data_IF_149090480319
#
_entry.id   IF_149090480319
#
_cell.length_a   1.000
_cell.length_b   1.000
_cell.length_c   1.000
_cell.angle_alpha   90.00
_cell.angle_beta   90.00
_cell.angle_gamma   90.00
#
_symmetry.space_group_name_H-M   'P 1'
#
loop_
_entity.id
_entity.type
_entity.pdbx_description
1 polymer ?
#
# COMPACT_ATOMS: atom_id res chain seq x y z
N UNK A 1 -12.47 -11.23 -3.36
CA UNK A 1 -12.93 -10.10 -2.67
C UNK A 1 -14.19 -9.75 -2.23
N UNK A 2 -14.83 -10.94 -1.49
CA UNK A 2 -16.65 -10.63 -1.56
C UNK A 2 -16.79 -9.37 -0.57
N UNK A 3 -17.80 -8.20 -0.99
CA UNK A 3 -18.07 -7.58 -0.39
C UNK A 3 -16.93 -5.85 -0.20
N UNK A 4 -16.98 -6.00 -1.02
CA UNK A 4 -16.47 -4.87 -1.15
C UNK A 4 -16.70 -4.19 -2.65
N UNK A 5 -17.61 -2.79 -3.13
CA UNK A 5 -18.33 -2.67 -4.28
C UNK A 5 -16.92 -1.89 -5.17
N UNK A 6 -16.18 -1.09 -4.70
CA UNK A 6 -15.07 -0.03 -4.95
C UNK A 6 -13.85 -0.32 -4.90
N UNK A 7 -13.40 -1.66 -6.00
CA UNK A 7 -11.56 -2.50 -5.07
C UNK A 7 -11.31 -2.82 -6.77
N UNK A 8 -10.37 -1.76 -7.24
CA UNK A 8 -9.64 -2.27 -8.09
C UNK A 8 -8.25 -3.26 -7.84
N UNK A 9 -7.98 -4.50 -8.10
CA UNK A 9 -7.04 -5.53 -7.57
C UNK A 9 -5.97 -5.41 -9.00
N UNK A 10 -4.54 -5.08 -8.73
CA UNK A 10 -3.69 -4.65 -9.55
C UNK A 10 -2.85 -5.92 -9.24
N UNK A 11 -1.81 -5.82 -10.33
CA UNK A 11 -0.48 -7.22 -9.92
C UNK A 11 0.90 -6.26 -10.86
N UNK A 12 1.48 -5.81 -9.73
CA UNK A 12 2.80 -5.78 -10.31
C UNK A 12 4.22 -7.24 -10.52
N UNK A 13 3.10 -8.26 -10.61
CA UNK A 13 4.50 -9.26 -11.40
C UNK A 13 5.10 -9.06 -12.44
N UNK A 14 4.99 -9.03 -13.26
CA UNK A 14 5.44 -8.65 -14.68
C UNK A 14 6.70 -7.86 -14.66
N UNK A 15 6.95 -6.81 -14.16
CA UNK A 15 8.25 -6.00 -14.03
C UNK A 15 8.56 -5.62 -13.13
N UNK A 16 7.68 -6.07 -11.74
CA UNK A 16 8.35 -5.05 -10.21
C UNK A 16 8.51 -3.90 -10.32
N UNK A 17 7.72 -2.81 -10.92
CA UNK A 17 7.80 -1.58 -11.40
C UNK A 17 7.54 -1.10 -10.03
N UNK A 18 6.13 -1.19 -9.43
CA UNK A 18 5.55 -0.38 -8.12
C UNK A 18 6.96 -0.76 -7.36
N UNK A 19 6.86 -1.72 -6.92
CA UNK A 19 7.71 -2.50 -5.70
C UNK A 19 9.23 -1.74 -5.97
N UNK A 20 9.71 -1.38 -7.29
CA UNK A 20 10.89 -1.00 -7.07
C UNK A 20 10.98 0.54 -6.65
N UNK A 21 9.56 0.73 -7.36
CA UNK A 21 9.72 2.89 -7.79
C UNK A 21 9.13 3.05 -6.07
N UNK A 22 8.20 2.54 -5.21
CA UNK A 22 7.74 2.29 -4.10
C UNK A 22 8.31 2.78 -3.09
N UNK A 23 9.29 1.51 -3.44
CA UNK A 23 10.43 0.98 -2.51
C UNK A 23 9.93 -0.46 -1.14
N UNK A 24 8.43 -0.99 -2.21
CA UNK A 24 7.91 -2.20 -1.26
C UNK A 24 8.72 -3.30 -1.77
N UNK A 25 9.68 -3.90 -2.60
CA UNK A 25 9.97 -4.89 -3.31
C UNK A 25 10.87 -5.37 -2.68
N UNK A 26 10.30 -6.60 -2.00
CA UNK A 26 11.25 -7.32 -1.16
C UNK A 26 11.99 -7.94 -2.17
N UNK A 27 13.69 -7.77 -2.69
CA UNK A 27 14.68 -8.37 -3.86
C UNK A 27 14.48 -9.94 -3.03
N UNK A 28 14.81 -10.62 -2.47
CA UNK A 28 14.62 -11.92 -2.35
C UNK A 28 13.45 -12.78 -2.16
N UNK A 29 12.27 -11.95 -1.97
CA UNK A 29 11.55 -12.58 -1.88
C UNK A 29 10.64 -12.26 -3.90
N UNK A 30 10.53 -11.41 -3.76
CA UNK A 30 10.03 -11.28 -5.40
C UNK A 30 8.45 -10.92 -5.26
N UNK A 31 8.34 -10.19 -3.75
CA UNK A 31 6.71 -10.19 -3.57
C UNK A 31 7.09 -8.84 -2.90
N UNK A 32 5.96 -7.65 -2.99
CA UNK A 32 5.64 -6.59 -2.60
C UNK A 32 5.42 -6.36 -0.64
N UNK A 33 6.12 -6.04 -0.14
CA UNK A 33 5.79 -5.65 1.19
C UNK A 33 4.76 -5.29 1.56
N UNK A 34 4.13 -5.92 2.75
CA UNK A 34 2.88 -4.95 3.43
C UNK A 34 2.72 -3.86 3.91
N UNK A 35 2.20 -2.95 2.95
CA UNK A 35 2.10 -1.64 2.95
C UNK A 35 0.81 -0.75 2.67
N UNK A 36 0.35 0.73 3.31
CA UNK A 36 -0.33 1.47 2.87
C UNK A 36 -0.19 2.68 2.43
N UNK A 37 -0.73 3.51 0.80
CA UNK A 37 -0.64 4.39 0.38
C UNK A 37 -1.78 5.46 0.49
N UNK A 38 -1.96 6.29 0.59
CA UNK A 38 -3.21 7.32 0.82
C UNK A 38 -2.38 8.51 -0.42
N UNK A 39 -2.89 8.53 -1.56
CA UNK A 39 -2.49 9.19 -2.58
C UNK A 39 -3.82 10.51 -2.58
N UNK A 40 -3.50 12.11 -2.76
CA UNK A 40 -4.70 12.96 -2.76
C UNK A 40 -4.68 13.06 -5.11
N UNK A 41 -5.53 13.98 -5.45
CA UNK A 41 -5.92 13.89 -6.19
C UNK A 41 -5.19 14.87 -7.15
N UNK A 42 -4.11 15.02 -6.37
CA UNK A 42 -2.73 15.90 -7.01
C UNK A 42 -1.67 14.87 -7.35
N UNK A 43 -1.87 13.73 -7.10
CA UNK A 43 -0.93 12.57 -6.78
C UNK A 43 -0.20 12.75 -6.10
N UNK A 44 -0.14 13.24 -4.70
CA UNK A 44 0.97 13.45 -3.57
C UNK A 44 0.47 12.68 -2.83
N UNK A 45 1.89 11.98 -2.30
CA UNK A 45 1.71 10.70 -0.94
C UNK A 45 1.07 11.28 0.42
N UNK A 46 -0.15 11.24 1.08
CA UNK A 46 -0.41 11.91 2.21
C UNK A 46 -0.08 11.02 3.64
N UNK A 47 0.00 10.00 3.26
CA UNK A 47 0.54 9.10 3.86
C UNK A 47 0.94 7.64 3.85
N UNK A 48 2.14 7.12 4.41
CA UNK A 48 2.50 6.34 4.03
C UNK A 48 3.00 5.72 5.02
N UNK A 49 2.67 3.55 5.00
CA UNK A 49 3.24 2.94 6.20
C UNK A 49 3.91 1.87 5.60
N UNK A 50 4.85 1.43 5.86
CA UNK A 50 5.98 0.30 5.67
C UNK A 50 5.70 -0.96 6.84
N UNK A 51 5.46 -1.73 6.45
CA UNK A 51 5.06 -2.52 7.59
C UNK A 51 6.97 -2.97 8.11
N UNK A 52 6.97 -3.63 9.31
CA UNK A 52 8.48 -4.22 9.43
C UNK A 52 8.89 -5.71 9.44
N UNK A 53 7.68 -6.44 9.72
CA UNK A 53 7.28 -7.38 9.64
C UNK A 53 6.37 -8.12 8.82
N UNK A 54 6.53 -8.77 7.95
CA UNK A 54 5.56 -9.43 6.96
C UNK A 54 4.88 -10.59 7.81
N UNK A 55 4.83 -11.42 8.93
CA UNK A 55 3.68 -11.80 9.85
C UNK A 55 2.60 -10.61 10.21
N UNK A 56 3.10 -9.46 10.39
CA UNK A 56 2.04 -8.09 11.00
C UNK A 56 1.05 -7.88 9.67
N UNK A 57 0.29 -7.40 10.41
CA UNK A 57 -0.88 -6.23 9.73
C UNK A 57 -0.40 -4.75 9.45
N UNK A 58 -0.33 -4.02 8.66
CA UNK A 58 -0.86 -2.89 8.47
C UNK A 58 -1.69 -2.62 9.78
N UNK A 59 -1.20 -1.15 9.73
CA UNK A 59 -2.22 -0.16 11.48
C UNK A 59 -3.41 0.37 10.15
N UNK A 60 -4.29 -0.42 9.52
CA UNK A 60 -5.65 0.34 9.40
C UNK A 60 -5.94 1.15 9.89
N UNK A 61 -6.58 1.28 11.19
CA UNK A 61 -6.84 2.16 11.88
C UNK A 61 -5.72 3.94 12.07
N UNK A 62 -4.68 3.63 12.04
CA UNK A 62 -3.37 4.67 11.43
C UNK A 62 -3.92 5.39 10.25
N UNK A 63 -4.24 4.84 9.21
CA UNK A 63 -4.04 4.95 7.88
C UNK A 63 -5.81 5.41 7.27
N UNK A 64 -6.76 4.76 8.49
CA UNK A 64 -8.07 5.46 8.47
C UNK A 64 -8.05 7.00 8.91
N UNK A 65 -7.09 7.05 10.14
CA UNK A 65 -7.70 8.07 11.23
C UNK A 65 -6.66 9.37 10.13
N UNK A 66 -5.48 9.12 9.62
CA UNK A 66 -4.51 9.77 8.27
C UNK A 66 -5.66 10.32 7.39
N UNK A 67 -6.42 9.27 6.64
CA UNK A 67 -7.24 9.87 5.55
C UNK A 67 -8.26 10.86 6.28
N UNK A 68 -8.71 10.88 7.10
CA UNK A 68 -10.22 11.34 7.91
C UNK A 68 -9.71 13.06 8.23
N UNK A 69 -8.32 13.16 8.64
CA UNK A 69 -7.71 14.19 8.95
C UNK A 69 -7.13 15.10 7.56
N UNK A 70 -7.24 14.56 6.63
CA UNK A 70 -7.41 15.42 5.03
C UNK A 70 -8.73 15.75 4.44
N UNK A 71 -9.95 15.48 5.33
CA UNK A 71 -11.43 15.40 4.54
C UNK A 71 -11.85 16.59 5.37
#
# INVERSE_FOLDING_TARGET
>A
MAGIDNLDTLSDYKTHAFGKNYGVLIKELQLDMRSIFIIDQENTIRYVQYVREMTEHPDYEAALNALRSLV
#
